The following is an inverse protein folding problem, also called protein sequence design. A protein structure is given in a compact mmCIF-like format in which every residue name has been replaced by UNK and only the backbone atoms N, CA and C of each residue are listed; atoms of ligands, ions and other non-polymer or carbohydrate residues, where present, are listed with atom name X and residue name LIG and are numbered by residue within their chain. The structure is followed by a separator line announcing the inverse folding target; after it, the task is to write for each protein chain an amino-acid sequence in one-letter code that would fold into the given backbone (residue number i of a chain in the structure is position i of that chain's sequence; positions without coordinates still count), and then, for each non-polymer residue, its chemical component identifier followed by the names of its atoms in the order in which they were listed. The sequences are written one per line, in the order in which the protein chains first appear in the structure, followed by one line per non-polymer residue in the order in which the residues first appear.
data_IF_568268723874
#
_entry.id   IF_568268723874
#
_cell.length_a   1.000
_cell.length_b   1.000
_cell.length_c   1.000
_cell.angle_alpha   90.00
_cell.angle_beta   90.00
_cell.angle_gamma   90.00
#
_symmetry.space_group_name_H-M   'P 1'
#
loop_
_entity.id
_entity.type
_entity.pdbx_description
1 polymer ?
#
# COMPACT_ATOMS: atom_id res chain seq x y z
N UNK A 1 -3.23 -3.03 4.86
CA UNK A 1 -2.17 -3.59 5.65
C UNK A 1 -2.31 -3.18 6.87
N UNK A 2 -2.86 -3.86 7.19
CA UNK A 2 -3.55 -4.67 8.88
C UNK A 2 -2.28 -5.26 9.45
N UNK A 3 -1.64 -6.07 9.00
CA UNK A 3 -0.48 -6.96 9.49
C UNK A 3 0.38 -5.98 10.03
N UNK A 4 0.92 -4.88 8.86
CA UNK A 4 2.00 -4.00 9.44
C UNK A 4 1.49 -2.69 10.53
N UNK A 5 0.30 -2.93 10.30
CA UNK A 5 -0.12 -2.43 11.82
C UNK A 5 -0.30 -3.26 13.15
N UNK A 6 0.23 -4.52 13.25
CA UNK A 6 0.24 -5.47 14.46
C UNK A 6 -1.32 -5.58 14.44
N UNK A 7 -2.44 -5.60 13.26
CA UNK A 7 -3.54 -6.26 13.44
C UNK A 7 -3.68 -6.99 12.34
N UNK A 8 -4.74 -8.35 12.90
CA UNK A 8 -5.00 -8.98 11.69
C UNK A 8 -6.34 -9.06 11.52
N UNK A 9 -7.15 -8.70 10.60
CA UNK A 9 -8.48 -8.61 9.80
C UNK A 9 -8.69 -9.79 9.00
N UNK A 10 -9.62 -9.97 8.45
CA UNK A 10 -10.29 -10.81 7.28
C UNK A 10 -10.07 -9.82 5.86
N UNK A 11 -9.14 -10.50 4.75
CA UNK A 11 -9.36 -9.87 3.49
C UNK A 11 -10.28 -9.89 2.66
N UNK A 12 -10.53 -8.53 2.30
CA UNK A 12 -12.29 -8.07 1.52
C UNK A 12 -12.06 -7.90 -0.02
N UNK A 13 -10.90 -7.88 -0.24
CA UNK A 13 -10.05 -8.11 -1.67
C UNK A 13 -8.66 -8.43 -1.83
N UNK A 14 -8.70 -8.46 -3.17
CA UNK A 14 -7.41 -8.95 -3.66
C UNK A 14 -6.73 -7.37 -4.54
N UNK A 15 -6.09 -6.97 -3.97
CA UNK A 15 -4.96 -6.20 -4.89
C UNK A 15 -3.88 -6.21 -5.51
N UNK A 16 -3.35 -5.14 -6.58
CA UNK A 16 -1.92 -5.78 -7.25
C UNK A 16 -0.92 -4.79 -6.31
N UNK A 17 0.03 -5.24 -5.95
CA UNK A 17 0.88 -5.02 -5.12
C UNK A 17 1.66 -3.36 -6.12
N UNK A 18 2.06 -3.85 -7.33
CA UNK A 18 2.52 -3.07 -8.59
C UNK A 18 1.11 -2.88 -9.46
N UNK A 19 1.20 -1.90 -9.56
CA UNK A 19 0.21 -1.34 -10.44
C UNK A 19 0.25 -2.16 -11.83
N UNK A 20 -0.76 -2.76 -12.44
CA UNK A 20 -0.75 -3.47 -13.45
C UNK A 20 -0.69 -2.57 -14.80
N UNK A 21 -1.18 -1.33 -14.97
CA UNK A 21 -1.36 -0.23 -15.57
C UNK A 21 -2.02 -0.78 -17.40
N UNK A 22 -2.42 -1.34 -17.13
CA UNK A 22 -2.73 -2.62 -18.68
C UNK A 22 -1.93 -3.65 -19.48
N UNK A 23 -0.98 -3.82 -18.46
CA UNK A 23 -0.09 -4.98 -19.06
C UNK A 23 -0.66 -6.26 -17.61
N UNK A 24 -1.23 -7.12 -18.67
CA UNK A 24 -1.87 -8.56 -18.66
C UNK A 24 -0.92 -9.73 -17.91
N UNK A 25 0.32 -9.38 -17.90
CA UNK A 25 1.21 -10.31 -17.28
C UNK A 25 1.24 -10.44 -15.85
N UNK A 26 1.48 -8.60 -15.43
CA UNK A 26 1.39 -7.91 -14.24
C UNK A 26 0.33 -8.07 -13.66
N UNK A 27 -1.04 -8.38 -14.18
CA UNK A 27 -2.16 -8.78 -13.90
C UNK A 27 -2.48 -9.63 -13.29
N UNK A 28 -2.13 -10.96 -13.85
CA UNK A 28 -2.81 -12.10 -13.58
C UNK A 28 -0.91 -12.71 -12.91
N UNK A 29 -0.29 -12.19 -12.59
CA UNK A 29 1.00 -12.52 -12.08
C UNK A 29 0.38 -12.52 -10.28
N UNK A 30 0.28 -13.71 -9.47
CA UNK A 30 -0.29 -14.15 -8.17
C UNK A 30 1.38 -13.50 -7.00
N UNK A 31 2.02 -13.56 -8.24
CA UNK A 31 3.14 -12.99 -6.49
C UNK A 31 2.96 -11.37 -6.88
N UNK A 32 2.59 -10.72 -7.47
CA UNK A 32 2.06 -9.20 -7.80
C UNK A 32 0.19 -9.20 -6.58
N UNK A 33 -0.16 -10.02 -6.15
CA UNK A 33 -1.22 -10.02 -5.70
C UNK A 33 -1.01 -9.73 -3.92
N UNK A 34 -2.22 -8.74 -3.54
CA UNK A 34 -2.16 -8.87 -1.87
C UNK A 34 -3.40 -8.33 -1.49
N UNK A 35 -3.66 -9.38 -0.07
CA UNK A 35 -4.76 -9.53 0.78
C UNK A 35 -5.26 -8.04 1.09
N UNK A 36 -6.08 -7.31 0.42
CA UNK A 36 -6.33 -5.94 1.54
C UNK A 36 -7.77 -5.94 2.28
N UNK A 37 -7.84 -5.59 3.41
CA UNK A 37 -9.18 -4.87 4.09
C UNK A 37 -9.68 -3.64 3.52
N UNK A 38 -11.06 -3.33 3.06
CA UNK A 38 -11.98 -2.15 2.18
C UNK A 38 -10.99 -1.40 2.46
N UNK A 39 -11.01 -1.15 3.92
CA UNK A 39 -10.43 -0.03 4.64
C UNK A 39 -9.07 1.03 4.10
N UNK A 40 -8.06 -0.25 3.86
CA UNK A 40 -6.83 0.21 3.55
C UNK A 40 -6.58 -0.25 1.63
N UNK A 41 -7.15 -0.69 1.25
CA UNK A 41 -7.22 -0.48 -0.08
C UNK A 41 -8.02 0.69 -0.66
N UNK A 42 -8.94 0.87 -0.12
CA UNK A 42 -9.64 2.80 -0.93
C UNK A 42 -8.97 3.65 -0.28
N UNK A 43 -7.75 3.79 1.03
CA UNK A 43 -7.21 4.71 1.46
C UNK A 43 -5.89 4.77 1.29
N UNK A 44 -5.36 4.04 2.26
CA UNK A 44 -3.78 4.18 2.32
C UNK A 44 -3.16 3.56 0.89
N UNK A 45 -3.65 2.36 0.25
CA UNK A 45 -2.98 1.96 -1.27
C UNK A 45 -2.88 3.16 -2.32
N UNK A 46 -4.38 3.31 -1.76
CA UNK A 46 -4.49 4.54 -3.24
C UNK A 46 -3.99 5.72 -3.32
N UNK A 47 -3.53 5.86 -1.73
CA UNK A 47 -2.97 7.25 -1.31
C UNK A 47 -1.22 7.24 -1.96
N UNK A 48 -0.71 5.75 -1.79
CA UNK A 48 0.57 5.34 -2.23
C UNK A 48 0.42 5.39 -3.80
N UNK A 49 -0.29 4.77 -4.38
CA UNK A 49 0.10 5.16 -5.94
C UNK A 49 -0.23 6.21 -6.42
N UNK A 50 -0.53 7.42 -6.41
CA UNK A 50 -0.80 8.43 -6.09
C UNK A 50 -0.12 9.51 -5.77
N UNK A 51 0.95 9.21 -4.54
CA UNK A 51 1.85 10.13 -4.36
C UNK A 51 3.07 9.87 -4.41
N UNK A 52 3.27 8.17 -5.05
CA UNK A 52 4.77 7.32 -4.76
C UNK A 52 5.53 7.54 -3.68
N UNK A 53 4.88 7.59 -2.40
CA UNK A 53 5.48 7.20 -1.06
C UNK A 53 4.04 7.19 -0.03
N UNK A 54 4.37 7.10 1.23
CA UNK A 54 4.16 6.13 2.21
C UNK A 54 3.77 7.30 3.58
N UNK A 55 2.72 7.69 4.34
CA UNK A 55 2.64 8.58 4.74
C UNK A 55 2.96 8.13 6.50
N UNK A 56 3.17 7.25 6.67
CA UNK A 56 3.41 6.73 8.47
C UNK A 56 4.32 7.48 8.68
N UNK A 57 4.05 8.46 9.77
CA UNK A 57 4.83 8.99 10.84
C UNK A 57 5.25 7.77 11.98
N UNK A 58 6.67 8.12 12.34
CA UNK A 58 7.85 7.60 13.13
C UNK A 58 6.89 8.06 14.57
N UNK A 59 7.81 7.52 15.53
CA UNK A 59 7.63 7.54 17.18
C UNK A 59 8.39 8.95 17.41
N UNK A 60 9.17 9.60 16.08
CA UNK A 60 10.17 10.99 16.00
C UNK A 60 8.86 12.09 15.97
N UNK A 61 7.52 11.44 15.10
CA UNK A 61 7.11 12.72 14.26
C UNK A 61 6.95 12.49 13.33
N UNK A 62 8.39 12.22 12.41
CA UNK A 62 8.33 12.50 11.41
C UNK A 62 8.02 11.32 10.51
N UNK A 63 7.85 11.56 9.47
CA UNK A 63 7.42 10.45 7.90
C UNK A 63 8.73 9.36 8.49
N UNK A 64 8.07 8.26 7.66
CA UNK A 64 9.13 7.22 7.92
C UNK A 64 9.77 7.13 6.67
N UNK A 65 8.83 7.31 5.43
CA UNK A 65 8.97 7.07 4.11
C UNK A 65 10.53 8.04 3.74
N UNK A 66 11.57 7.55 3.74
CA UNK A 66 12.49 8.01 2.97
C UNK A 66 12.15 9.16 1.41
N UNK A 67 11.15 8.49 0.51
CA UNK A 67 10.51 9.17 -0.26
C UNK A 67 9.38 10.19 -0.09
N UNK A 68 9.02 10.23 1.15
CA UNK A 68 8.31 11.40 1.23
C UNK A 68 8.76 12.74 1.34
N UNK A 69 8.29 13.90 0.59
CA UNK A 69 8.81 14.94 0.67
C UNK A 69 9.27 15.98 1.58
N UNK A 70 8.85 15.64 3.01
CA UNK A 70 9.54 16.06 4.35
C UNK A 70 10.81 15.40 4.60
N UNK A 71 11.07 14.47 3.63
CA UNK A 71 12.48 13.76 4.08
C UNK A 71 13.40 14.24 2.91
N UNK A 72 13.32 15.40 2.14
CA UNK A 72 14.47 15.28 1.51
C UNK A 72 14.63 16.81 1.71
#
# INVERSE_FOLDING_TARGET
MCLAEGRTTAAQVVDHIKEHKGDMELFWDRDNWQPLCFTHHNSTKQQIERNGYHNEIGADGWPIDPMHPANR
#
